data_IF_346696038269
#
_entry.id   IF_346696038269
#
_cell.length_a   1.000
_cell.length_b   1.000
_cell.length_c   1.000
_cell.angle_alpha   90.00
_cell.angle_beta   90.00
_cell.angle_gamma   90.00
#
_symmetry.space_group_name_H-M   'P 1'
#
loop_
_entity.id
_entity.type
_entity.pdbx_description
1 polymer ?
#
# COMPACT_ATOMS: atom_id res chain seq x y z
N UNK A 1 -21.53 -10.09 24.93
CA UNK A 1 -20.60 -9.23 24.72
C UNK A 1 -21.17 -8.27 23.87
N UNK A 2 -21.58 -6.81 24.59
CA UNK A 2 -22.09 -5.64 24.18
C UNK A 2 -21.11 -5.27 22.68
N UNK A 3 -21.93 -5.22 21.84
CA UNK A 3 -21.61 -4.24 20.55
C UNK A 3 -21.83 -2.96 20.68
N UNK A 4 -20.15 -2.52 21.56
CA UNK A 4 -20.51 -1.00 21.19
C UNK A 4 -20.12 -0.45 19.66
N UNK A 5 -20.75 0.08 19.61
CA UNK A 5 -21.12 0.77 18.13
C UNK A 5 -20.50 1.89 18.69
N UNK A 6 -18.48 1.73 18.24
CA UNK A 6 -17.93 2.82 18.88
C UNK A 6 -18.18 3.76 17.42
N UNK A 7 -18.70 4.81 17.82
CA UNK A 7 -19.06 6.37 16.94
C UNK A 7 -17.87 6.51 16.93
N UNK A 8 -17.52 7.17 15.13
CA UNK A 8 -16.71 7.37 14.67
C UNK A 8 -16.05 8.45 15.33
N UNK A 9 -14.71 8.73 15.65
CA UNK A 9 -13.92 9.63 16.19
C UNK A 9 -13.95 10.93 15.18
N UNK A 10 -14.60 11.99 15.71
CA UNK A 10 -14.23 13.09 14.62
C UNK A 10 -13.17 13.45 14.15
N UNK A 11 -13.11 13.91 12.93
CA UNK A 11 -11.41 14.48 12.40
C UNK A 11 -10.61 13.33 12.45
N UNK A 12 -10.68 11.88 12.75
CA UNK A 12 -9.96 10.83 12.09
C UNK A 12 -10.08 10.73 10.91
N UNK A 13 -9.20 10.03 9.95
CA UNK A 13 -9.45 9.54 8.79
C UNK A 13 -9.97 8.11 8.66
N UNK A 14 -10.97 7.76 7.94
CA UNK A 14 -11.49 6.46 7.81
C UNK A 14 -10.39 5.52 7.06
N UNK A 15 -10.55 4.37 8.05
CA UNK A 15 -9.93 3.20 6.82
C UNK A 15 -10.86 2.04 6.88
N UNK A 16 -11.06 1.61 6.00
CA UNK A 16 -11.39 0.08 5.59
C UNK A 16 -10.40 -0.95 5.22
N UNK A 17 -11.26 -1.76 6.19
CA UNK A 17 -10.38 -3.24 5.68
C UNK A 17 -11.17 -4.58 5.12
N UNK A 18 -10.86 -5.03 4.29
CA UNK A 18 -11.69 -6.14 3.39
C UNK A 18 -10.52 -7.08 3.75
N UNK A 19 -11.48 -8.53 3.92
CA UNK A 19 -10.69 -9.27 4.92
C UNK A 19 -12.01 -10.77 4.54
N UNK A 20 -12.16 -11.13 3.18
CA UNK A 20 -13.33 -12.33 3.14
C UNK A 20 -13.12 -13.98 3.62
N UNK A 21 -11.68 -14.30 3.83
CA UNK A 21 -11.47 -15.68 3.96
C UNK A 21 -10.99 -15.73 5.77
N UNK A 22 -9.48 -14.85 6.22
CA UNK A 22 -8.75 -15.13 6.74
C UNK A 22 -9.34 -15.43 8.11
N UNK A 23 -8.57 -16.12 9.28
CA UNK A 23 -8.97 -16.09 10.42
C UNK A 23 -8.46 -14.15 11.10
N UNK A 24 -9.83 -13.59 11.65
CA UNK A 24 -9.80 -12.33 11.66
C UNK A 24 -8.64 -11.77 11.36
N UNK A 25 -8.95 -10.41 10.82
CA UNK A 25 -7.31 -9.08 10.42
C UNK A 25 -7.01 -8.67 12.04
N UNK A 26 -7.63 -8.98 13.22
CA UNK A 26 -7.14 -9.03 14.31
C UNK A 26 -6.52 -10.63 14.90
N UNK A 27 -6.38 -11.36 14.99
CA UNK A 27 -5.73 -12.57 14.74
C UNK A 27 -4.14 -12.75 14.17
N UNK A 28 -4.18 -11.86 13.14
CA UNK A 28 -3.03 -12.06 13.16
C UNK A 28 -2.05 -10.92 12.59
N UNK A 29 -2.73 -9.32 13.73
CA UNK A 29 -2.42 -8.15 12.85
C UNK A 29 -3.24 -7.11 14.37
N UNK A 30 -2.96 -8.27 15.50
CA UNK A 30 -3.66 -7.05 16.45
C UNK A 30 -3.50 -6.17 17.28
N UNK A 31 -1.40 -5.98 16.65
CA UNK A 31 -0.88 -4.98 17.67
C UNK A 31 -1.01 -3.39 15.98
N UNK A 32 -0.45 -3.95 14.53
CA UNK A 32 -1.10 -3.01 13.94
C UNK A 32 -2.55 -2.71 13.80
N UNK A 33 -3.44 -3.43 14.24
CA UNK A 33 -5.12 -3.07 14.08
C UNK A 33 -5.17 -2.29 15.58
N UNK A 34 -4.27 -2.92 16.44
CA UNK A 34 -4.61 -1.31 18.06
C UNK A 34 -4.18 -0.28 17.48
N UNK A 35 -2.71 0.06 17.09
CA UNK A 35 -2.29 1.17 16.42
C UNK A 35 -3.16 1.99 15.33
N UNK A 36 -4.13 1.63 14.38
CA UNK A 36 -4.67 2.02 13.67
C UNK A 36 -5.67 2.47 14.41
N UNK A 37 -6.55 1.53 15.35
CA UNK A 37 -7.73 1.99 15.71
C UNK A 37 -7.46 3.17 16.97
N UNK A 38 -6.30 3.53 17.31
CA UNK A 38 -5.95 4.22 18.48
C UNK A 38 -6.06 5.53 17.48
N UNK A 39 -5.83 6.03 16.04
CA UNK A 39 -5.68 6.93 15.48
C UNK A 39 -6.58 6.92 14.35
N UNK A 40 -6.92 6.21 13.82
CA UNK A 40 -8.34 5.72 12.78
C UNK A 40 -9.91 5.49 13.06
N UNK A 41 -10.87 5.92 12.13
CA UNK A 41 -11.69 5.36 12.17
C UNK A 41 -11.53 3.91 11.28
N UNK A 42 -11.53 3.01 12.05
CA UNK A 42 -11.50 2.04 11.24
C UNK A 42 -12.73 0.63 11.28
N UNK A 43 -12.91 0.34 9.89
CA UNK A 43 -13.92 -0.28 10.06
C UNK A 43 -13.40 -1.90 8.94
N UNK A 44 -13.81 -3.14 9.59
CA UNK A 44 -13.23 -4.32 9.27
C UNK A 44 -14.70 -4.84 8.55
N UNK A 45 -14.79 -4.98 7.33
CA UNK A 45 -15.59 -5.61 6.40
C UNK A 45 -15.11 -6.97 5.90
N UNK A 46 -15.98 -8.04 6.59
CA UNK A 46 -15.94 -9.54 6.43
C UNK A 46 -16.69 -10.47 4.95
N UNK A 47 -17.65 -9.22 4.74
CA UNK A 47 -18.75 -9.71 3.77
C UNK A 47 -18.80 -9.25 2.54
N UNK A 48 -18.88 -9.32 1.17
CA UNK A 48 -18.56 -9.11 -0.09
C UNK A 48 -19.82 -7.72 -0.33
N UNK A 49 -20.84 -7.90 0.42
CA UNK A 49 -21.86 -7.12 -0.09
C UNK A 49 -21.74 -5.85 0.60
N UNK A 50 -20.94 -6.16 1.77
CA UNK A 50 -20.54 -4.88 2.69
C UNK A 50 -19.81 -4.28 2.43
N UNK A 51 -18.75 -5.07 2.17
CA UNK A 51 -17.47 -4.17 1.42
C UNK A 51 -17.66 -3.23 -0.35
N UNK A 52 -18.76 -4.15 -0.93
CA UNK A 52 -19.08 -3.34 -2.00
C UNK A 52 -19.78 -1.76 -1.59
N UNK A 53 -20.76 -1.80 -0.60
CA UNK A 53 -21.61 -0.80 -0.05
C UNK A 53 -21.17 -0.17 0.32
N UNK A 54 -19.41 -0.35 1.20
CA UNK A 54 -18.49 0.70 2.08
C UNK A 54 -17.23 1.46 0.81
N UNK A 55 -16.89 0.49 -0.17
CA UNK A 55 -16.40 1.12 -1.37
C UNK A 55 -17.12 1.86 -2.66
N UNK A 56 -18.56 1.51 -2.52
CA UNK A 56 -19.53 2.60 -3.36
C UNK A 56 -20.18 3.89 -2.53
N UNK A 57 -19.61 4.19 -1.17
CA UNK A 57 -19.75 5.18 -0.43
C UNK A 57 -18.70 6.06 -0.32
N UNK A 58 -17.33 5.84 -0.85
CA UNK A 58 -15.90 6.84 -1.21
C UNK A 58 -15.96 7.45 -0.09
N UNK A 59 -16.14 7.52 1.05
CA UNK A 59 -15.43 8.13 2.59
C UNK A 59 -13.81 7.52 3.22
N UNK A 60 -14.13 6.86 2.79
CA UNK A 60 -12.44 6.41 3.04
C UNK A 60 -10.85 6.51 2.19
N UNK A 61 -10.48 6.94 3.23
CA UNK A 61 -8.56 7.49 3.22
C UNK A 61 -8.13 6.48 2.38
N UNK A 62 -8.33 5.38 2.94
CA UNK A 62 -7.86 4.50 2.94
C UNK A 62 -8.40 2.94 2.67
N UNK A 63 -8.30 1.99 2.02
CA UNK A 63 -8.53 0.40 1.70
C UNK A 63 -7.23 -0.74 1.96
N UNK A 64 -7.68 -1.11 2.91
CA UNK A 64 -6.72 -2.72 2.88
C UNK A 64 -7.43 -3.60 2.39
N UNK A 65 -6.72 -4.31 1.59
CA UNK A 65 -7.34 -5.91 1.58
C UNK A 65 -6.54 -6.89 1.92
N UNK A 66 -6.85 -7.79 2.78
CA UNK A 66 -5.76 -8.20 3.77
C UNK A 66 -5.97 -9.77 3.79
N UNK A 67 -6.20 -10.35 2.81
CA UNK A 67 -6.57 -11.68 2.19
C UNK A 67 -6.98 -12.07 0.42
N UNK A 68 -6.01 -12.75 0.68
CA UNK A 68 -5.92 -13.40 -1.24
C UNK A 68 -7.34 -13.48 -1.57
N UNK A 69 -8.60 -13.82 -0.58
CA UNK A 69 -9.66 -14.36 -1.63
C UNK A 69 -10.27 -13.52 -2.26
N UNK A 70 -10.13 -11.89 -2.07
CA UNK A 70 -10.62 -11.09 -3.20
C UNK A 70 -10.51 -11.24 -4.75
N UNK A 71 -9.64 -12.21 -4.50
CA UNK A 71 -8.97 -12.94 -5.99
C UNK A 71 -10.14 -13.38 -6.67
N UNK A 72 -10.90 -14.34 -5.77
CA UNK A 72 -11.24 -15.69 -6.23
C UNK A 72 -12.62 -14.83 -7.36
N UNK A 73 -13.00 -15.81 -8.06
CA UNK A 73 -14.22 -15.46 -8.92
C UNK A 73 -15.49 -14.66 -8.33
N UNK A 74 -15.72 -15.45 -7.62
CA UNK A 74 -17.22 -14.75 -6.90
C UNK A 74 -17.06 -13.07 -6.47
N UNK A 75 -15.62 -12.80 -6.06
CA UNK A 75 -15.76 -11.24 -5.52
C UNK A 75 -15.17 -10.68 -6.83
N UNK A 76 -15.16 -10.83 -8.10
CA UNK A 76 -14.79 -10.60 -9.24
C UNK A 76 -15.65 -9.05 -9.51
N UNK A 77 -16.73 -8.52 -8.95
CA UNK A 77 -17.34 -7.34 -8.98
C UNK A 77 -16.92 -6.76 -7.87
N UNK A 78 -16.52 -7.07 -6.96
CA UNK A 78 -15.45 -6.37 -6.03
C UNK A 78 -14.17 -5.91 -6.39
N UNK A 79 -13.47 -6.96 -7.00
CA UNK A 79 -12.35 -6.48 -7.91
C UNK A 79 -12.14 -5.83 -8.87
N UNK A 80 -13.76 -5.64 -9.19
CA UNK A 80 -14.28 -4.42 -10.32
C UNK A 80 -14.47 -3.42 -10.15
N UNK A 81 -14.95 -3.03 -8.60
CA UNK A 81 -14.75 -2.12 -8.27
C UNK A 81 -14.16 -1.16 -7.18
N UNK A 82 -13.33 -1.99 -6.63
CA UNK A 82 -11.90 -2.07 -6.63
C UNK A 82 -10.71 -1.45 -7.26
N UNK A 83 -10.88 -2.16 -8.80
CA UNK A 83 -9.92 -1.81 -9.72
C UNK A 83 -11.00 -0.83 -10.53
N UNK A 84 -12.09 0.09 -10.34
CA UNK A 84 -12.27 1.07 -10.61
C UNK A 84 -11.69 2.29 -9.96
N UNK A 85 -12.24 2.25 -8.85
CA UNK A 85 -11.53 3.19 -7.37
C UNK A 85 -9.93 3.15 -7.80
N UNK A 86 -9.55 2.13 -8.28
CA UNK A 86 -7.80 2.07 -8.50
C UNK A 86 -7.30 2.51 -10.19
N UNK A 87 -8.35 2.18 -11.26
CA UNK A 87 -8.09 2.54 -12.18
C UNK A 87 -8.75 3.92 -12.42
N UNK A 88 -9.03 4.71 -12.12
CA UNK A 88 -9.21 6.00 -11.85
C UNK A 88 -7.78 6.66 -11.26
N UNK A 89 -7.24 5.87 -10.90
CA UNK A 89 -5.78 6.02 -9.83
C UNK A 89 -4.67 5.33 -11.02
N UNK A 90 -4.53 4.56 -11.37
CA UNK A 90 -3.89 3.51 -11.79
C UNK A 90 -3.80 3.26 -13.44
N UNK A 91 -3.98 3.78 -14.20
CA UNK A 91 -3.95 3.53 -15.96
C UNK A 91 -2.80 3.07 -16.68
N UNK A 92 -1.63 2.93 -15.81
CA UNK A 92 -0.33 2.33 -16.05
C UNK A 92 0.20 1.07 -15.45
N UNK A 93 0.19 0.33 -15.42
CA UNK A 93 1.07 -1.11 -14.60
C UNK A 93 1.01 -1.95 -15.22
N UNK A 94 2.94 -2.71 -15.12
CA UNK A 94 3.46 -4.12 -15.76
C UNK A 94 4.48 -4.20 -14.32
N UNK A 95 5.05 -5.67 -14.22
CA UNK A 95 5.92 -6.56 -13.38
C UNK A 95 7.14 -6.47 -13.57
N UNK A 96 7.77 -6.15 -12.25
CA UNK A 96 9.58 -6.60 -12.53
C UNK A 96 9.79 -6.66 -11.35
N UNK A 97 11.09 -7.65 -10.60
CA UNK A 97 11.59 -7.61 -9.28
C UNK A 97 13.40 -6.70 -9.51
N UNK A 98 13.18 -6.30 -8.27
CA UNK A 98 14.56 -5.44 -7.91
C UNK A 98 14.28 -4.65 -6.34
N UNK A 99 15.86 -5.08 -5.78
CA UNK A 99 15.68 -4.15 -4.43
C UNK A 99 15.14 -2.75 -4.38
N UNK A 100 14.50 -2.34 -3.38
CA UNK A 100 13.62 -0.58 -3.04
C UNK A 100 14.80 -0.07 -1.92
N UNK A 101 14.84 1.38 -2.31
CA UNK A 101 15.46 2.18 -1.30
C UNK A 101 14.22 3.18 -1.36
N UNK A 102 14.02 3.85 0.24
CA UNK A 102 13.46 5.24 0.46
C UNK A 102 13.34 6.39 -0.53
N UNK A 103 12.54 6.50 -1.50
CA UNK A 103 12.46 8.08 -2.00
C UNK A 103 12.10 9.06 -1.21
N UNK A 104 13.67 9.52 -1.57
CA UNK A 104 13.60 11.18 -0.96
C UNK A 104 12.72 12.50 -1.43
N UNK A 105 11.96 11.60 -2.65
CA UNK A 105 11.35 13.10 -2.97
C UNK A 105 9.84 12.56 -3.24
N UNK A 106 9.03 11.39 -2.16
CA UNK A 106 7.99 11.82 -1.76
C UNK A 106 7.54 12.56 -0.62
N UNK A 107 7.17 13.82 -1.14
CA UNK A 107 6.81 14.52 0.02
C UNK A 107 5.55 14.70 0.70
N UNK A 108 4.82 13.70 0.23
CA UNK A 108 3.24 13.90 0.99
C UNK A 108 2.97 12.75 1.70
N UNK A 109 3.92 11.67 1.99
CA UNK A 109 4.24 10.69 3.12
C UNK A 109 4.82 11.25 4.50
N UNK A 110 4.78 10.73 5.81
CA UNK A 110 5.58 10.79 6.84
C UNK A 110 6.89 9.90 6.54
N UNK A 111 7.59 10.10 6.21
CA UNK A 111 8.89 8.83 6.07
C UNK A 111 9.79 8.99 6.85
N UNK A 112 9.30 9.96 8.64
CA UNK A 112 10.10 9.84 9.66
C UNK A 112 9.74 7.94 10.13
N UNK A 113 10.61 7.88 10.72
CA UNK A 113 10.57 6.26 10.97
C UNK A 113 10.86 4.95 10.21
N UNK A 114 10.53 5.20 8.73
CA UNK A 114 10.83 4.38 7.46
C UNK A 114 12.02 3.97 7.72
N UNK A 115 12.41 2.62 7.17
CA UNK A 115 13.42 2.31 7.22
C UNK A 115 14.13 2.61 5.33
N UNK A 116 15.46 3.06 5.19
CA UNK A 116 16.30 3.34 4.29
C UNK A 116 16.31 2.08 3.10
N UNK A 117 16.50 1.31 3.15
CA UNK A 117 16.09 -0.01 2.26
C UNK A 117 15.22 -1.07 3.06
N UNK A 118 14.32 -1.44 1.35
CA UNK A 118 13.20 -1.96 2.16
C UNK A 118 13.22 -3.64 1.74
N UNK A 119 13.99 -4.29 2.72
CA UNK A 119 14.77 -5.81 2.61
C UNK A 119 13.65 -6.42 1.78
N UNK A 120 13.46 -7.04 0.61
CA UNK A 120 12.01 -7.92 0.07
C UNK A 120 13.07 -8.47 -1.19
N UNK A 121 12.55 -9.99 -1.16
CA UNK A 121 12.83 -10.41 -2.08
C UNK A 121 11.83 -11.30 -2.89
N UNK A 122 10.48 -11.12 -2.29
CA UNK A 122 9.16 -11.55 -3.04
C UNK A 122 8.06 -10.15 -2.94
N UNK A 123 7.99 -9.07 -3.49
CA UNK A 123 7.26 -8.85 -3.53
C UNK A 123 6.51 -8.32 -5.00
N UNK A 124 5.32 -8.00 -4.94
CA UNK A 124 4.89 -7.52 -6.56
C UNK A 124 4.92 -5.97 -6.64
N UNK A 125 5.43 -5.62 -7.97
CA UNK A 125 5.82 -4.08 -8.35
C UNK A 125 4.96 -3.51 -8.78
N UNK A 126 4.87 -2.08 -8.82
CA UNK A 126 3.79 -1.14 -9.83
C UNK A 126 5.27 -0.84 -10.61
N UNK A 127 4.69 -0.63 -11.94
CA UNK A 127 5.52 -0.09 -12.91
C UNK A 127 4.79 1.57 -13.42
N UNK A 128 5.62 2.04 -14.12
CA UNK A 128 5.19 3.25 -14.56
C UNK A 128 4.14 4.37 -13.65
N UNK A 129 5.06 4.75 -12.40
CA UNK A 129 4.39 5.33 -11.42
C UNK A 129 5.16 6.61 -11.60
N UNK A 130 4.47 7.55 -11.13
CA UNK A 130 5.40 8.96 -10.95
C UNK A 130 6.24 8.63 -9.94
N UNK A 131 7.51 9.31 -9.89
CA UNK A 131 8.87 9.26 -9.13
C UNK A 131 8.00 9.76 -7.36
N UNK A 132 7.51 11.09 -7.31
CA UNK A 132 7.12 11.54 -5.95
C UNK A 132 5.94 10.09 -5.83
N UNK A 133 5.36 9.47 -6.29
CA UNK A 133 4.28 8.63 -6.04
C UNK A 133 5.28 7.26 -5.75
N UNK A 134 6.11 6.87 -6.06
CA UNK A 134 7.13 5.79 -5.43
C UNK A 134 7.50 5.80 -3.88
N UNK A 135 7.15 5.19 -2.77
CA UNK A 135 7.85 5.15 -1.70
C UNK A 135 9.42 4.83 -1.63
N UNK A 136 9.27 3.67 -2.14
CA UNK A 136 10.57 3.02 -2.05
C UNK A 136 11.00 3.04 -4.20
N UNK A 137 12.10 3.29 -4.28
CA UNK A 137 12.55 2.91 -5.86
C UNK A 137 12.89 2.22 -5.74
N UNK A 138 13.23 1.51 -6.67
CA UNK A 138 13.97 0.02 -7.70
C UNK A 138 14.97 0.80 -7.30
N UNK A 139 16.55 -0.37 -6.68
CA UNK A 139 17.70 -0.18 -6.42
C UNK A 139 18.91 -1.42 -6.96
N UNK A 140 19.43 -1.21 -8.18
CA UNK A 140 20.03 -1.43 -8.53
C UNK A 140 21.73 -1.50 -7.99
N UNK A 141 22.46 -2.01 -7.05
CA UNK A 141 23.23 -1.80 -6.92
C UNK A 141 24.56 -1.75 -7.62
N UNK A 142 25.71 -0.82 -7.22
CA UNK A 142 26.72 -0.65 -8.70
C UNK A 142 26.83 -2.27 -8.58
N UNK A 143 27.49 -2.91 -7.62
CA UNK A 143 28.06 -4.02 -7.57
C UNK A 143 27.44 -5.38 -8.20
N UNK A 144 26.27 -4.81 -8.37
CA UNK A 144 25.08 -5.84 -9.15
C UNK A 144 24.90 -5.85 -10.83
N UNK A 145 26.14 -4.38 -11.51
CA UNK A 145 25.98 -3.98 -12.35
C UNK A 145 27.01 -5.27 -13.51
N UNK A 146 26.62 -5.99 -14.54
CA UNK A 146 27.61 -6.46 -15.62
C UNK A 146 28.44 -5.85 -15.96
N UNK A 147 30.13 -5.59 -16.04
CA UNK A 147 31.14 -5.19 -16.76
C UNK A 147 31.04 -4.95 -17.91
N UNK A 148 29.72 -5.03 -18.73
CA UNK A 148 29.34 -4.73 -19.52
C UNK A 148 27.54 -4.08 -20.12
N UNK A 149 27.24 -3.68 -18.82
CA UNK A 149 25.71 -2.91 -19.02
C UNK A 149 26.17 -1.46 -19.51
N UNK A 150 25.84 -1.09 -20.46
CA UNK A 150 26.27 0.30 -20.94
C UNK A 150 24.62 1.11 -20.26
N UNK A 151 24.03 0.80 -20.05
CA UNK A 151 23.02 1.75 -19.59
C UNK A 151 23.42 2.74 -18.35
N UNK A 152 23.16 3.88 -19.05
CA UNK A 152 23.22 5.02 -18.05
C UNK A 152 22.38 4.76 -16.77
N UNK A 153 22.99 5.23 -15.68
CA UNK A 153 21.99 5.25 -14.33
C UNK A 153 22.14 6.50 -14.09
N UNK A 154 21.01 7.02 -13.44
CA UNK A 154 20.73 8.29 -12.77
C UNK A 154 21.61 8.29 -11.32
N UNK A 155 21.49 9.53 -10.67
CA UNK A 155 22.25 9.29 -9.16
C UNK A 155 21.75 8.22 -7.77
N UNK A 156 21.10 7.78 -8.15
CA UNK A 156 19.90 6.79 -7.28
C UNK A 156 20.41 5.34 -7.99
N UNK A 157 21.18 5.24 -8.82
CA UNK A 157 21.48 3.70 -9.30
C UNK A 157 20.03 3.57 -10.33
N UNK A 158 19.59 4.12 -10.73
CA UNK A 158 18.38 3.93 -11.61
C UNK A 158 18.74 3.97 -13.06
N UNK A 159 17.99 3.04 -13.93
CA UNK A 159 18.26 2.96 -15.48
C UNK A 159 17.61 4.33 -15.77
N UNK A 160 18.27 5.05 -16.89
CA UNK A 160 18.02 6.43 -16.99
C UNK A 160 17.12 6.10 -18.44
N UNK A 161 15.80 6.52 -18.32
CA UNK A 161 14.87 6.14 -19.61
C UNK A 161 14.29 4.89 -19.77
N UNK A 162 14.23 3.97 -18.11
CA UNK A 162 13.83 2.96 -18.30
C UNK A 162 12.42 3.67 -17.55
N UNK A 163 11.01 2.72 -17.31
CA UNK A 163 9.82 2.71 -16.93
C UNK A 163 10.08 2.20 -15.47
N UNK A 164 10.21 3.25 -14.10
CA UNK A 164 10.74 2.93 -12.78
C UNK A 164 9.83 2.23 -12.31
N UNK A 165 9.54 1.16 -11.81
CA UNK A 165 8.94 0.18 -10.30
C UNK A 165 8.92 0.04 -9.09
N UNK A 166 8.14 0.00 -8.74
CA UNK A 166 8.02 0.18 -7.21
C UNK A 166 7.23 -0.67 -6.11
N UNK A 167 7.99 -1.42 -5.24
CA UNK A 167 7.09 -2.68 -4.51
C UNK A 167 5.94 -1.65 -3.78
N UNK A 168 6.29 -0.51 -3.27
CA UNK A 168 5.05 0.45 -2.30
C UNK A 168 4.79 1.91 -2.97
N UNK A 169 4.11 1.86 -3.39
CA UNK A 169 3.74 3.27 -4.21
C UNK A 169 2.29 3.74 -2.80
N UNK A 170 2.66 5.35 -2.75
CA UNK A 170 1.49 6.13 -2.43
C UNK A 170 1.47 7.48 -3.01
N UNK A 171 0.12 7.17 -3.62
CA UNK A 171 -0.38 8.72 -4.44
C UNK A 171 -1.76 9.48 -3.61
N UNK A 172 -1.81 10.81 -3.99
CA UNK A 172 -2.85 11.40 -3.68
C UNK A 172 -3.79 11.44 -5.04
N UNK A 173 -5.24 11.19 -4.62
CA UNK A 173 -6.53 10.68 -4.93
C UNK A 173 -7.50 11.81 -4.61
N UNK A 174 -7.74 12.69 -5.83
CA UNK A 174 -8.77 13.58 -5.15
C UNK A 174 -8.53 14.56 -3.76
N UNK A 175 -9.86 14.02 -2.75
CA UNK A 175 -9.35 14.21 -1.51
C UNK A 175 -8.59 13.63 -0.68
N UNK A 176 -8.38 12.20 -1.03
CA UNK A 176 -7.81 11.40 -0.11
C UNK A 176 -6.45 10.75 -0.61
N UNK A 177 -6.03 9.46 -0.09
CA UNK A 177 -5.00 9.32 -0.42
C UNK A 177 -4.75 7.19 -1.29
N UNK A 178 -4.20 6.90 -2.02
CA UNK A 178 -4.60 5.41 -2.12
C UNK A 178 -2.66 4.84 -1.86
N UNK A 179 -2.45 4.14 -1.12
CA UNK A 179 -0.85 3.15 -0.84
C UNK A 179 -1.26 1.70 -1.28
N UNK A 180 -0.31 1.01 -2.25
CA UNK A 180 -0.29 -0.07 -2.80
C UNK A 180 1.18 -0.89 -1.71
N UNK A 181 1.24 -1.98 -1.15
CA UNK A 181 2.37 -2.21 -0.70
C UNK A 181 2.05 -3.95 -1.31
N UNK A 182 3.20 -4.16 -2.30
CA UNK A 182 3.16 -5.49 -2.95
C UNK A 182 4.39 -6.63 -2.20
N UNK A 183 4.53 -6.19 -0.93
CA UNK A 183 5.05 -7.57 -0.19
C UNK A 183 3.64 -8.16 0.52
N UNK A 184 4.25 -9.33 0.64
CA UNK A 184 3.25 -10.47 0.87
C UNK A 184 3.89 -11.39 2.65
N UNK A 185 4.80 -10.07 2.92
CA UNK A 185 5.54 -11.11 4.37
C UNK A 185 4.80 -9.86 5.38
N UNK A 186 5.17 -10.62 6.48
CA UNK A 186 4.84 -9.63 7.82
C UNK A 186 6.17 -9.27 8.39
N UNK A 187 5.97 -7.77 8.93
CA UNK A 187 7.57 -7.28 9.38
C UNK A 187 7.04 -5.53 10.08
N UNK A 188 8.30 -5.61 10.72
CA UNK A 188 7.89 -4.01 11.74
C UNK A 188 7.61 -3.06 10.37
N UNK A 189 8.53 -3.25 9.46
CA UNK A 189 9.13 -2.15 8.14
C UNK A 189 7.80 -2.20 7.34
N UNK A 190 6.41 -3.10 7.58
CA UNK A 190 5.35 -3.14 6.67
C UNK A 190 4.69 -2.35 7.17
N UNK A 191 4.68 -2.37 8.89
CA UNK A 191 3.49 -2.09 9.70
C UNK A 191 4.28 -0.05 9.28
N UNK A 192 5.08 0.06 10.15
CA UNK A 192 5.61 1.39 9.96
C UNK A 192 5.04 2.17 8.17
N UNK A 193 5.16 1.62 7.37
CA UNK A 193 4.63 1.93 5.99
C UNK A 193 3.45 1.76 6.08
N UNK A 194 2.16 0.93 6.50
CA UNK A 194 1.22 1.12 6.06
C UNK A 194 0.84 2.25 7.40
N UNK A 195 1.71 2.67 8.56
CA UNK A 195 0.47 3.13 9.40
C UNK A 195 1.30 5.01 8.93
N UNK A 196 2.18 5.28 8.14
CA UNK A 196 3.16 6.72 7.16
C UNK A 196 1.87 6.36 6.17
N UNK A 197 1.70 5.58 5.77
CA UNK A 197 0.57 5.83 4.46
C UNK A 197 -0.86 6.10 5.23
N UNK A 198 -0.97 6.00 5.63
CA UNK A 198 -2.55 5.93 6.86
C UNK A 198 -2.01 8.03 7.25
N UNK A 199 -0.94 8.21 7.24
CA UNK A 199 -0.81 9.70 8.12
C UNK A 199 -0.47 9.33 9.63
N UNK A 200 -0.72 8.33 9.68
CA UNK A 200 0.05 7.65 11.23
C UNK A 200 1.51 7.87 11.84
N UNK A 201 1.80 8.22 13.39
CA UNK A 201 3.14 8.03 13.59
C UNK A 201 3.33 6.56 13.46
N UNK A 202 4.31 6.55 12.97
CA UNK A 202 4.89 5.04 12.53
C UNK A 202 6.57 4.85 13.27
N UNK A 203 6.28 5.70 14.69
CA UNK A 203 7.70 5.64 15.92
C UNK A 203 7.38 4.63 16.77
#
# INVERSE_FOLDING_TARGET
>A
MDDMDDEPKAGCPGILIISFKCESFHEQYSELLGKLQTQANVKEVLEPTAASSEIDRGHYQAILVTDAAITERKHSNILSRLRKYLRAQLERLGHDQSRSKLNPGVSELATEGLAEMYPYTKAVYLRGMERDQMVYLNYTAPEDIDEGDDRDLDEYGQVVGEEQDTSVAFAGVDEGWVGFIGDLNHGVEMEKTVLSMCGLDAR
#
